data_IF_902192777531
#
_entry.id   IF_902192777531
#
_cell.length_a   1.000
_cell.length_b   1.000
_cell.length_c   1.000
_cell.angle_alpha   90.00
_cell.angle_beta   90.00
_cell.angle_gamma   90.00
#
_symmetry.space_group_name_H-M   'P 1'
#
loop_
_entity.id
_entity.type
_entity.pdbx_description
1 polymer ?
#
# COMPACT_ATOMS: atom_id res chain seq x y z
N UNK A 1 5.87 8.22 9.96
CA UNK A 1 5.29 6.73 9.73
C UNK A 1 4.45 6.96 9.19
N UNK A 2 4.31 5.56 8.18
CA UNK A 2 2.62 5.46 7.76
C UNK A 2 1.92 4.33 8.49
N UNK A 3 0.33 4.35 8.55
CA UNK A 3 -0.09 3.20 9.02
C UNK A 3 -0.76 2.21 7.85
N UNK A 4 0.18 1.04 7.93
CA UNK A 4 -0.47 0.44 6.58
C UNK A 4 -2.02 -0.58 7.58
N UNK A 5 -2.73 -0.51 6.17
CA UNK A 5 -4.06 -1.72 6.73
C UNK A 5 -4.38 -2.37 5.62
N UNK A 6 -4.83 -3.32 5.52
CA UNK A 6 -5.29 -4.35 4.49
C UNK A 6 -6.76 -5.26 5.51
N UNK A 7 -7.25 -5.88 4.02
CA UNK A 7 -8.34 -7.01 4.60
C UNK A 7 -7.52 -8.34 4.75
N UNK A 8 -6.54 -8.67 4.83
CA UNK A 8 -5.46 -9.70 4.83
C UNK A 8 -5.65 -10.57 3.87
N UNK A 9 -5.04 -11.69 3.48
CA UNK A 9 -4.89 -12.58 2.69
C UNK A 9 -4.45 -14.32 2.86
N UNK A 10 -3.53 -14.46 3.88
CA UNK A 10 -3.09 -15.22 4.72
C UNK A 10 -3.98 -16.07 5.69
N UNK A 11 -4.74 -16.82 5.38
CA UNK A 11 -5.30 -17.73 6.16
C UNK A 11 -4.38 -18.71 6.57
N UNK A 12 -3.69 -19.34 6.57
CA UNK A 12 -2.84 -19.81 7.54
C UNK A 12 -2.27 -19.32 8.51
N UNK A 13 -1.55 -17.59 8.22
CA UNK A 13 -0.78 -17.06 9.16
C UNK A 13 -2.18 -17.35 9.90
N UNK A 14 -3.29 -16.45 9.94
CA UNK A 14 -4.45 -16.33 11.25
C UNK A 14 -4.79 -17.55 11.68
N UNK A 15 -4.99 -18.78 11.49
CA UNK A 15 -5.00 -20.27 12.09
C UNK A 15 -3.80 -20.30 13.03
N UNK A 16 -3.02 -20.30 12.60
CA UNK A 16 -1.15 -20.11 13.36
C UNK A 16 -1.61 -19.62 14.75
N UNK A 17 -2.04 -18.65 14.27
CA UNK A 17 -1.97 -17.80 15.89
C UNK A 17 -3.43 -17.75 16.74
N UNK A 18 -4.28 -18.82 15.77
CA UNK A 18 -5.46 -19.02 16.62
C UNK A 18 -6.68 -17.85 16.66
N UNK A 19 -6.36 -17.06 15.43
CA UNK A 19 -7.70 -16.04 14.64
C UNK A 19 -8.12 -16.48 13.81
N UNK A 20 -9.52 -16.09 14.10
CA UNK A 20 -10.52 -16.29 12.70
C UNK A 20 -10.19 -15.55 11.57
N UNK A 21 -10.64 -16.42 9.85
CA UNK A 21 -10.21 -15.57 8.97
C UNK A 21 -11.45 -16.04 8.15
N UNK A 22 -12.68 -14.90 8.64
CA UNK A 22 -13.82 -14.75 8.21
C UNK A 22 -13.57 -14.69 6.26
N UNK A 23 -15.04 -14.74 6.13
CA UNK A 23 -14.89 -14.40 4.75
C UNK A 23 -14.81 -13.45 3.92
N UNK A 24 -14.59 -13.24 2.54
CA UNK A 24 -13.59 -11.83 2.66
C UNK A 24 -14.67 -10.40 2.58
N UNK A 25 -15.98 -10.51 2.56
CA UNK A 25 -16.93 -10.01 2.29
C UNK A 25 -16.70 -9.40 3.61
N UNK A 26 -16.52 -10.17 5.27
CA UNK A 26 -16.48 -9.65 6.69
C UNK A 26 -15.19 -8.98 6.56
N UNK A 27 -14.44 -9.53 6.02
CA UNK A 27 -12.53 -9.15 6.12
C UNK A 27 -12.89 -7.01 5.38
N UNK A 28 -13.36 -7.38 4.55
CA UNK A 28 -13.34 -6.02 3.82
C UNK A 28 -14.29 -5.20 4.64
N UNK A 29 -15.25 -5.29 5.12
CA UNK A 29 -16.41 -4.81 6.49
C UNK A 29 -15.90 -4.43 7.21
N UNK A 30 -14.80 -5.10 7.64
CA UNK A 30 -13.99 -5.32 9.04
C UNK A 30 -13.05 -3.92 8.47
N UNK A 31 -12.15 -3.94 7.72
CA UNK A 31 -11.06 -3.09 6.69
C UNK A 31 -11.99 -1.53 6.55
N UNK A 32 -12.93 -1.68 5.96
CA UNK A 32 -13.42 -0.06 6.00
C UNK A 32 -14.36 0.48 7.39
N UNK A 33 -14.52 -0.59 8.27
CA UNK A 33 -14.95 0.30 9.72
C UNK A 33 -13.62 0.45 10.49
N UNK A 34 -12.96 -0.50 10.18
CA UNK A 34 -11.24 0.19 11.01
C UNK A 34 -10.69 1.00 10.53
N UNK A 35 -10.43 1.45 9.27
CA UNK A 35 -10.20 2.78 8.82
C UNK A 35 -11.07 3.73 9.07
N UNK A 36 -12.38 4.37 9.41
CA UNK A 36 -13.20 5.03 9.61
C UNK A 36 -12.43 5.19 11.01
N UNK A 37 -12.29 4.54 12.23
CA UNK A 37 -12.54 3.91 13.41
C UNK A 37 -10.87 4.98 13.86
N UNK A 38 -9.81 4.76 13.07
CA UNK A 38 -8.57 5.25 13.14
C UNK A 38 -8.22 6.21 12.33
N UNK A 39 -9.20 6.38 11.17
CA UNK A 39 -9.11 8.34 10.98
C UNK A 39 -9.70 8.89 12.07
N UNK A 40 -10.63 9.02 12.70
CA UNK A 40 -12.05 9.62 13.59
C UNK A 40 -11.00 9.88 14.81
N UNK A 41 -9.84 9.00 15.36
CA UNK A 41 -8.94 8.91 16.30
C UNK A 41 -7.54 9.93 16.20
N UNK A 42 -7.26 9.70 14.62
CA UNK A 42 -6.13 10.12 14.42
C UNK A 42 -6.39 11.41 14.08
N UNK A 43 -7.90 12.20 13.83
CA UNK A 43 -8.06 13.72 13.25
C UNK A 43 -8.48 13.99 14.45
N UNK A 44 -9.02 13.66 15.75
CA UNK A 44 -9.44 14.08 16.96
C UNK A 44 -8.12 15.38 17.88
N UNK A 45 -9.02 16.34 18.14
CA UNK A 45 -7.99 17.00 19.15
C UNK A 45 -7.21 16.43 20.29
N UNK A 46 -6.33 16.86 20.95
CA UNK A 46 -5.18 16.05 21.84
C UNK A 46 -6.29 16.09 23.47
N UNK A 47 -7.28 16.74 23.76
CA UNK A 47 -8.38 16.72 24.87
C UNK A 47 -9.48 16.54 24.44
N UNK A 48 -9.78 15.91 23.13
CA UNK A 48 -10.82 15.35 22.85
C UNK A 48 -11.01 13.38 22.91
N UNK A 49 -12.54 12.80 22.93
CA UNK A 49 -12.20 11.98 23.20
C UNK A 49 -13.42 11.20 22.24
N UNK A 50 -13.41 9.74 21.42
CA UNK A 50 -14.04 9.62 20.14
C UNK A 50 -14.68 8.37 20.99
N UNK A 51 -16.21 8.68 20.77
CA UNK A 51 -17.06 7.44 20.86
C UNK A 51 -17.26 6.93 19.53
N UNK A 52 -17.34 5.15 19.35
CA UNK A 52 -17.62 4.84 18.15
C UNK A 52 -18.85 3.65 17.95
N UNK A 53 -19.17 3.19 17.48
CA UNK A 53 -20.73 2.15 17.82
C UNK A 53 -20.65 1.48 16.21
N UNK A 54 -19.67 0.63 15.67
CA UNK A 54 -19.71 0.14 14.61
C UNK A 54 -20.42 -1.31 14.75
N UNK A 55 -20.09 -2.10 13.59
CA UNK A 55 -20.40 -3.40 13.36
C UNK A 55 -19.67 -4.90 14.28
N UNK A 56 -18.55 -4.11 14.30
CA UNK A 56 -17.06 -5.04 14.35
C UNK A 56 -16.37 -4.36 15.86
N UNK A 57 -16.19 -3.06 15.31
CA UNK A 57 -15.53 -2.21 17.04
C UNK A 57 -16.72 -1.10 17.31
N UNK A 58 -16.09 -1.08 18.70
CA UNK A 58 -16.98 -0.33 19.15
C UNK A 58 -15.94 0.60 20.24
N UNK A 59 -16.41 2.18 20.49
CA UNK A 59 -15.56 2.96 21.37
C UNK A 59 -16.47 3.70 22.47
N UNK A 60 -15.82 3.85 23.44
CA UNK A 60 -16.85 4.47 24.54
C UNK A 60 -16.16 5.18 24.87
N UNK A 61 -16.11 6.82 24.95
CA UNK A 61 -15.22 8.01 25.47
C UNK A 61 -13.83 7.92 24.92
N UNK A 62 -13.55 6.93 24.07
CA UNK A 62 -11.58 6.40 24.05
C UNK A 62 -11.00 7.75 23.58
N UNK A 63 -10.07 7.87 24.86
CA UNK A 63 -8.50 8.92 24.09
C UNK A 63 -8.03 8.15 23.15
N UNK A 64 -6.93 9.30 22.66
CA UNK A 64 -5.72 8.87 21.69
C UNK A 64 -4.60 9.39 22.22
N UNK A 65 -3.65 9.21 23.05
CA UNK A 65 -2.70 10.59 24.41
C UNK A 65 -1.50 9.48 24.48
N UNK A 66 -0.40 9.88 23.80
CA UNK A 66 -0.22 11.42 23.19
C UNK A 66 -0.89 10.88 21.80
N UNK A 67 -1.32 12.33 21.22
CA UNK A 67 -1.74 12.19 19.88
C UNK A 67 -0.79 11.95 18.96
N UNK A 68 -0.71 12.53 17.41
CA UNK A 68 -0.03 12.30 16.37
C UNK A 68 1.38 13.54 16.67
N UNK A 69 2.63 13.21 16.69
CA UNK A 69 3.56 14.77 15.95
C UNK A 69 3.41 14.72 14.43
N UNK A 70 2.76 14.12 13.97
CA UNK A 70 2.70 14.67 12.46
C UNK A 70 1.89 15.29 11.45
N UNK A 71 1.61 16.26 10.73
CA UNK A 71 0.43 16.83 10.73
C UNK A 71 0.02 16.76 9.46
N UNK A 72 -1.56 16.30 9.27
CA UNK A 72 -2.37 17.03 9.82
C UNK A 72 -2.22 15.13 10.76
N UNK A 73 -2.22 14.21 10.20
CA UNK A 73 -2.12 12.77 11.33
C UNK A 73 -0.99 12.20 10.88
N UNK A 74 -1.05 11.06 11.52
CA UNK A 74 -0.13 9.93 10.81
C UNK A 74 -0.83 9.27 9.43
N UNK A 75 -0.20 9.49 8.06
CA UNK A 75 -0.93 8.90 7.29
C UNK A 75 -1.34 7.58 6.91
N UNK A 76 -2.71 7.27 6.65
CA UNK A 76 -3.13 5.47 6.66
C UNK A 76 -3.34 5.33 4.94
N UNK A 77 -2.24 4.14 4.81
CA UNK A 77 -2.36 3.46 3.71
C UNK A 77 -3.00 2.25 3.56
N UNK A 78 -3.84 2.24 2.56
CA UNK A 78 -4.92 0.77 2.35
C UNK A 78 -4.18 0.26 1.27
N UNK A 79 -3.78 -0.67 1.86
CA UNK A 79 -2.81 -1.81 0.71
C UNK A 79 -4.07 -3.23 0.13
N UNK A 80 -3.93 -3.43 -1.03
CA UNK A 80 -4.67 -4.15 -1.88
C UNK A 80 -5.34 -3.66 -3.33
N UNK A 81 -5.53 -4.25 -4.06
CA UNK A 81 -5.91 -4.15 -5.47
C UNK A 81 -7.89 -4.42 -5.50
N UNK A 82 -8.54 -4.76 -4.86
CA UNK A 82 -9.93 -4.95 -4.58
C UNK A 82 -10.74 -3.75 -5.28
N UNK A 83 -10.95 -3.41 -6.40
CA UNK A 83 -11.83 -2.56 -7.10
C UNK A 83 -13.30 -1.74 -5.76
N UNK A 84 -14.00 -2.84 -6.37
CA UNK A 84 -15.40 -2.65 -5.21
C UNK A 84 -15.57 -2.21 -3.95
N UNK A 85 -14.44 -2.54 -3.05
CA UNK A 85 -14.17 -2.41 -1.65
C UNK A 85 -13.13 -1.73 -1.52
N UNK A 86 -11.92 -2.31 -1.70
CA UNK A 86 -10.79 -1.57 -0.88
C UNK A 86 -10.27 -0.47 -1.61
N UNK A 87 -10.51 -0.05 -2.45
CA UNK A 87 -10.05 1.12 -3.35
C UNK A 87 -10.81 1.92 -2.90
N UNK A 88 -12.51 1.70 -2.85
CA UNK A 88 -13.29 2.59 -2.17
C UNK A 88 -13.14 2.75 -0.82
N UNK A 89 -12.35 2.01 -0.05
CA UNK A 89 -12.50 2.14 1.74
C UNK A 89 -10.80 2.97 1.59
N UNK A 90 -10.19 3.06 0.60
CA UNK A 90 -9.31 4.16 0.29
C UNK A 90 -9.65 5.68 0.14
N UNK A 91 -10.66 5.42 -0.99
CA UNK A 91 -10.65 6.69 -0.97
C UNK A 91 -11.99 7.45 0.13
N UNK A 92 -12.48 7.07 0.67
CA UNK A 92 -12.96 7.44 1.69
C UNK A 92 -11.89 7.86 3.44
N UNK A 93 -11.04 6.75 3.37
CA UNK A 93 -10.46 7.47 4.50
C UNK A 93 -9.04 6.67 4.60
N UNK A 94 -8.47 6.31 3.66
CA UNK A 94 -6.65 6.70 3.35
C UNK A 94 -6.53 7.45 2.76
N UNK A 95 -5.20 7.75 3.09
CA UNK A 95 -4.40 8.87 2.51
C UNK A 95 -3.25 8.44 1.27
N UNK A 96 -2.88 7.17 1.14
CA UNK A 96 -2.13 6.45 0.10
C UNK A 96 -2.99 5.17 -0.01
N UNK A 97 -2.70 5.24 -1.32
CA UNK A 97 -3.44 3.93 -2.06
C UNK A 97 -1.71 2.86 -2.51
N UNK A 98 -1.69 1.79 -2.14
CA UNK A 98 -0.91 0.83 -2.40
C UNK A 98 -1.27 -0.02 -3.29
N UNK A 99 -0.57 0.18 -4.52
CA UNK A 99 -0.88 -1.88 -5.32
C UNK A 99 0.06 -2.50 -4.90
N UNK A 100 -0.26 -3.80 -4.29
CA UNK A 100 0.77 -4.95 -3.49
C UNK A 100 1.22 -5.63 -4.62
N UNK A 101 2.10 -6.13 -4.37
CA UNK A 101 3.05 -6.85 -5.20
C UNK A 101 2.98 -8.01 -6.15
N UNK A 102 1.76 -8.84 -5.89
CA UNK A 102 0.36 -9.42 -6.72
C UNK A 102 -0.18 -8.71 -7.60
N UNK A 103 0.09 -8.07 -8.46
CA UNK A 103 -0.23 -7.61 -9.61
C UNK A 103 0.23 -8.13 -10.78
N UNK A 104 -0.26 -9.15 -11.94
CA UNK A 104 -0.20 -9.43 -13.06
C UNK A 104 -0.52 -8.44 -14.42
N UNK A 105 0.61 -8.26 -14.83
CA UNK A 105 -0.04 -7.06 -15.61
C UNK A 105 0.79 -5.70 -15.42
N UNK A 106 1.42 -5.50 -14.57
CA UNK A 106 2.45 -4.83 -14.37
C UNK A 106 2.42 -3.19 -14.21
N UNK A 107 2.61 -2.17 -14.88
CA UNK A 107 2.34 -0.90 -15.00
C UNK A 107 1.33 -0.34 -15.16
N UNK A 108 0.57 -1.50 -16.29
CA UNK A 108 -1.02 -1.10 -16.66
C UNK A 108 -2.07 -0.99 -15.52
N UNK A 109 -1.92 -2.12 -14.72
CA UNK A 109 -2.66 -2.57 -13.78
C UNK A 109 -2.38 -1.54 -12.75
N UNK A 110 -1.54 -0.57 -12.48
CA UNK A 110 -1.34 0.39 -11.55
C UNK A 110 -1.81 1.63 -12.47
N UNK A 111 -1.96 1.91 -13.51
CA UNK A 111 -2.70 3.25 -14.11
C UNK A 111 -4.17 3.17 -13.82
N UNK A 112 -4.51 1.38 -14.15
CA UNK A 112 -6.14 0.95 -14.54
C UNK A 112 -6.30 1.34 -12.63
N UNK A 113 -5.71 0.97 -11.70
CA UNK A 113 -6.38 1.30 -10.19
C UNK A 113 -6.43 2.52 -10.13
N UNK A 114 -5.53 3.10 -10.12
CA UNK A 114 -5.12 4.55 -9.85
C UNK A 114 -6.15 5.39 -10.45
N UNK A 115 -6.74 5.46 -11.36
CA UNK A 115 -8.29 5.85 -12.17
C UNK A 115 -9.54 5.33 -11.29
N UNK A 116 -9.42 4.07 -10.69
CA UNK A 116 -10.37 3.43 -9.99
C UNK A 116 -10.67 4.22 -8.75
N UNK A 117 -9.37 4.43 -7.94
CA UNK A 117 -9.18 5.46 -6.78
C UNK A 117 -9.76 6.67 -7.45
N UNK A 118 -9.48 7.63 -8.16
CA UNK A 118 -10.24 8.93 -8.30
C UNK A 118 -11.01 8.69 -8.85
N UNK A 119 -12.26 7.60 -9.51
CA UNK A 119 -13.37 7.17 -9.72
C UNK A 119 -13.99 7.17 -8.21
N UNK A 120 -13.56 6.42 -7.69
CA UNK A 120 -14.14 6.47 -6.43
C UNK A 120 -13.71 7.61 -5.47
N UNK A 121 -12.66 9.01 -5.25
CA UNK A 121 -12.72 9.48 -4.90
C UNK A 121 -13.85 10.85 -5.20
N UNK A 122 -14.05 10.80 -6.57
CA UNK A 122 -15.18 11.89 -7.27
C UNK A 122 -16.59 11.49 -6.69
N UNK A 123 -16.49 9.79 -7.16
CA UNK A 123 -18.47 9.15 -5.93
C UNK A 123 -18.16 9.72 -4.57
N UNK A 124 -17.44 10.31 -3.92
CA UNK A 124 -17.65 10.88 -2.55
C UNK A 124 -16.99 11.93 -2.04
N UNK A 125 -17.20 12.87 -3.38
CA UNK A 125 -16.03 14.13 -3.02
C UNK A 125 -15.18 14.72 -2.55
N UNK A 126 -14.59 13.57 -2.40
CA UNK A 126 -12.50 14.12 -2.38
C UNK A 126 -12.26 14.04 -3.81
N UNK A 127 -11.58 14.96 -3.37
CA UNK A 127 -9.83 15.50 -4.41
C UNK A 127 -9.11 13.89 -4.47
N UNK A 128 -9.00 13.69 -5.54
CA UNK A 128 -7.86 12.72 -5.90
C UNK A 128 -6.83 13.02 -5.52
N UNK A 129 -6.29 13.95 -5.95
CA UNK A 129 -4.67 14.53 -5.39
C UNK A 129 -4.27 13.90 -3.75
N UNK A 130 -5.17 14.63 -3.43
CA UNK A 130 -5.15 13.43 -1.90
C UNK A 130 -5.00 11.92 -1.34
N UNK A 131 -5.01 11.74 -2.29
CA UNK A 131 -4.52 10.18 -1.91
C UNK A 131 -3.60 9.82 -2.93
N UNK A 132 -2.27 9.60 -2.18
CA UNK A 132 -0.61 9.46 -3.23
C UNK A 132 -0.79 8.29 -3.18
N UNK A 133 -0.34 7.81 -4.44
CA UNK A 133 -0.39 6.61 -5.09
C UNK A 133 0.68 6.14 -5.00
N UNK A 134 0.83 4.51 -4.67
CA UNK A 134 2.15 3.81 -4.34
C UNK A 134 2.21 2.40 -4.96
N UNK A 135 3.10 1.77 -4.98
CA UNK A 135 3.08 0.39 -5.67
C UNK A 135 4.20 -0.24 -4.58
N UNK A 136 3.81 -1.23 -4.21
CA UNK A 136 5.17 -2.32 -3.73
C UNK A 136 5.53 -3.56 -5.46
N UNK A 137 7.01 -3.42 -5.43
CA UNK A 137 7.44 -3.96 -6.49
C UNK A 137 8.68 -5.32 -6.38
N UNK A 138 8.00 -6.55 -6.51
CA UNK A 138 8.86 -7.46 -5.74
C UNK A 138 10.28 -7.12 -6.75
N UNK A 139 11.44 -7.04 -5.63
CA UNK A 139 12.73 -6.28 -6.43
C UNK A 139 14.07 -7.82 -6.41
N UNK A 140 14.49 -7.71 -7.72
CA UNK A 140 15.85 -8.16 -7.34
C UNK A 140 17.05 -8.18 -8.39
N UNK A 141 18.01 -7.40 -7.96
CA UNK A 141 19.37 -6.54 -9.07
C UNK A 141 20.10 -7.90 -9.40
N UNK A 142 20.21 -8.17 -11.16
CA UNK A 142 21.17 -9.19 -11.36
C UNK A 142 22.57 -8.55 -11.99
N UNK A 143 23.52 -9.16 -11.95
CA UNK A 143 24.93 -9.25 -12.07
C UNK A 143 24.88 -8.92 -13.82
N UNK A 144 24.49 -9.82 -14.85
CA UNK A 144 24.32 -9.77 -16.26
C UNK A 144 22.88 -10.68 -16.60
N UNK A 145 22.33 -9.94 -17.72
CA UNK A 145 21.52 -10.26 -18.29
C UNK A 145 20.73 -11.96 -18.70
N UNK A 146 22.16 -12.54 -18.36
CA UNK A 146 21.77 -14.24 -18.90
C UNK A 146 21.41 -14.64 -17.22
N UNK A 147 22.15 -14.44 -16.00
CA UNK A 147 21.55 -14.57 -14.48
C UNK A 147 20.22 -14.34 -14.38
N UNK A 148 19.86 -13.07 -15.36
CA UNK A 148 17.74 -12.23 -15.22
C UNK A 148 17.33 -13.92 -15.84
N UNK A 149 17.92 -14.18 -17.02
CA UNK A 149 16.80 -14.80 -17.81
C UNK A 149 16.96 -16.40 -17.26
N UNK A 150 17.62 -16.75 -16.75
CA UNK A 150 17.81 -18.09 -15.89
C UNK A 150 17.29 -17.92 -14.48
N UNK A 151 16.55 -16.93 -13.85
CA UNK A 151 16.13 -16.61 -12.96
C UNK A 151 14.28 -17.54 -13.21
N UNK A 152 14.06 -16.76 -14.40
CA UNK A 152 12.44 -17.45 -14.66
C UNK A 152 11.91 -16.23 -13.66
N UNK A 153 11.70 -15.10 -13.51
CA UNK A 153 10.86 -14.32 -12.99
C UNK A 153 9.73 -13.98 -13.35
N UNK A 154 8.22 -13.53 -12.82
CA UNK A 154 7.53 -12.72 -13.45
C UNK A 154 8.00 -11.61 -14.36
N UNK A 155 7.19 -11.47 -15.40
CA UNK A 155 6.70 -10.24 -16.16
C UNK A 155 6.76 -8.91 -15.70
N UNK A 156 6.23 -9.18 -14.26
CA UNK A 156 5.74 -8.00 -13.61
C UNK A 156 6.70 -7.58 -12.39
N UNK A 157 7.46 -8.40 -12.19
CA UNK A 157 8.73 -8.14 -11.64
C UNK A 157 9.85 -6.89 -11.39
N UNK A 158 9.97 -6.24 -10.67
CA UNK A 158 11.21 -5.33 -10.94
C UNK A 158 12.67 -6.09 -10.74
N UNK A 159 12.70 -7.49 -11.36
CA UNK A 159 14.17 -8.03 -11.81
C UNK A 159 14.57 -7.58 -12.87
N UNK A 160 16.30 -7.57 -12.93
CA UNK A 160 16.92 -7.12 -13.87
C UNK A 160 18.29 -6.66 -13.35
N UNK A 161 19.21 -6.40 -14.58
CA UNK A 161 20.24 -5.94 -14.47
C UNK A 161 19.98 -4.50 -14.40
N UNK A 162 20.50 -3.45 -13.96
CA UNK A 162 20.72 -2.03 -13.56
C UNK A 162 19.86 -1.16 -14.37
N UNK A 163 19.92 -1.49 -15.73
CA UNK A 163 19.07 -0.37 -16.76
C UNK A 163 17.77 -1.09 -16.39
N UNK A 164 17.50 -1.96 -16.53
CA UNK A 164 16.11 -2.85 -16.74
C UNK A 164 15.30 -2.66 -15.95
N UNK A 165 16.21 -2.23 -14.70
CA UNK A 165 14.99 -2.03 -12.90
C UNK A 165 15.13 -0.30 -13.29
N UNK A 166 15.89 0.38 -14.10
CA UNK A 166 15.92 1.65 -14.17
C UNK A 166 14.71 2.13 -15.10
N UNK A 167 14.48 1.37 -16.06
CA UNK A 167 13.55 1.62 -16.90
C UNK A 167 12.16 1.26 -15.92
N UNK A 168 12.30 0.10 -15.67
CA UNK A 168 11.15 -0.64 -14.94
C UNK A 168 10.07 0.93 -13.60
N UNK A 169 11.08 1.39 -13.30
CA UNK A 169 10.89 2.41 -12.24
C UNK A 169 10.40 4.06 -13.13
N UNK A 170 11.35 3.70 -14.19
CA UNK A 170 10.90 5.30 -14.80
C UNK A 170 9.48 4.90 -15.47
N UNK A 171 9.24 3.37 -16.02
CA UNK A 171 7.59 3.65 -16.54
C UNK A 171 6.77 4.04 -15.54
N UNK A 172 6.89 3.10 -13.69
CA UNK A 172 6.12 3.56 -12.66
C UNK A 172 5.75 5.21 -12.24
N UNK A 173 7.03 5.54 -12.68
CA UNK A 173 7.45 7.05 -11.78
C UNK A 173 6.20 7.84 -13.67
N UNK A 174 6.07 7.54 -14.45
CA UNK A 174 5.58 8.49 -15.53
C UNK A 174 4.36 7.91 -15.32
N UNK A 175 3.69 6.68 -15.04
CA UNK A 175 2.57 6.84 -14.95
C UNK A 175 1.94 6.72 -13.52
N UNK A 176 2.11 7.88 -12.64
CA UNK A 176 1.87 8.68 -11.78
C UNK A 176 2.23 8.11 -10.49
N UNK A 177 3.43 7.10 -10.09
CA UNK A 177 3.40 6.36 -9.14
C UNK A 177 4.44 8.02 -8.06
N UNK A 178 3.80 8.24 -6.91
CA UNK A 178 4.66 8.63 -6.14
C UNK A 178 5.84 8.31 -4.85
N UNK A 179 5.41 6.91 -5.04
CA UNK A 179 6.54 5.51 -4.02
C UNK A 179 5.93 4.81 -4.53
N UNK A 180 7.34 4.31 -4.56
CA UNK A 180 7.41 2.76 -5.33
C UNK A 180 8.38 1.92 -3.67
N UNK A 181 8.11 1.20 -3.23
CA UNK A 181 8.51 0.33 -2.41
C UNK A 181 9.51 -1.04 -2.73
N UNK A 182 10.41 -1.35 -2.55
CA UNK A 182 11.04 -2.32 -3.14
C UNK A 182 10.83 -3.46 -2.49
N UNK A 183 10.75 -4.69 -2.45
CA UNK A 183 10.57 -5.18 -1.81
C UNK A 183 12.07 -6.26 -1.84
N UNK A 184 12.97 -6.34 -1.65
CA UNK A 184 13.83 -7.68 -2.27
C UNK A 184 13.47 -8.99 -1.67
N UNK A 185 13.74 -9.84 -2.98
CA UNK A 185 13.69 -11.08 -2.54
C UNK A 185 15.06 -12.02 -3.00
N UNK A 186 15.42 -12.25 -2.61
CA UNK A 186 16.26 -12.33 -1.00
C UNK A 186 16.85 -11.04 -1.03
N UNK A 187 16.50 -10.91 0.43
CA UNK A 187 16.89 -9.80 1.05
C UNK A 187 18.37 -9.93 1.75
N UNK A 188 19.23 -9.46 1.14
CA UNK A 188 20.71 -9.43 1.25
C UNK A 188 21.26 -7.70 1.12
N UNK A 189 21.94 -7.39 2.50
CA UNK A 189 22.55 -5.69 2.63
C UNK A 189 23.52 -5.80 1.41
N UNK A 190 24.19 -6.31 0.70
CA UNK A 190 24.98 -6.17 -0.03
C UNK A 190 24.05 -5.73 -1.34
N UNK A 191 22.66 -5.53 -1.78
CA UNK A 191 22.12 -6.02 -3.15
C UNK A 191 21.67 -4.51 -2.53
N UNK A 192 21.44 -3.72 -1.42
CA UNK A 192 20.95 -2.41 -1.09
C UNK A 192 22.19 -1.07 -1.41
N UNK A 193 23.37 -1.66 -1.28
CA UNK A 193 24.48 -0.72 -1.72
C UNK A 193 24.26 -0.11 -2.99
N UNK A 194 24.37 -1.68 -3.76
CA UNK A 194 24.37 -1.37 -5.22
C UNK A 194 22.95 -0.49 -5.72
N UNK A 195 21.68 -0.73 -4.98
CA UNK A 195 20.62 -0.47 -5.53
C UNK A 195 20.78 1.39 -5.27
N UNK A 196 21.20 1.57 -4.06
CA UNK A 196 21.65 3.00 -4.02
C UNK A 196 22.63 3.56 -5.06
N UNK A 197 23.63 3.15 -5.34
CA UNK A 197 24.68 3.30 -6.20
C UNK A 197 24.34 3.46 -7.47
N UNK A 198 23.44 2.34 -7.87
CA UNK A 198 23.63 2.28 -9.31
C UNK A 198 22.41 2.23 -9.93
N UNK A 199 21.28 1.89 -9.21
CA UNK A 199 19.66 1.96 -9.60
C UNK A 199 19.36 3.71 -9.36
N UNK A 200 19.30 3.96 -8.15
CA UNK A 200 18.39 5.01 -7.06
C UNK A 200 19.00 6.61 -8.13
N UNK A 201 20.36 6.75 -8.25
CA UNK A 201 21.09 7.71 -8.49
C UNK A 201 21.25 8.46 -9.89
N UNK A 202 20.24 7.70 -10.44
CA UNK A 202 19.41 8.03 -11.48
C UNK A 202 18.42 9.21 -11.46
N UNK A 203 17.76 8.91 -10.53
CA UNK A 203 16.12 9.27 -9.45
C UNK A 203 16.74 10.76 -8.72
N UNK A 204 17.77 10.62 -8.34
CA UNK A 204 18.16 11.89 -7.48
C UNK A 204 18.25 13.00 -7.64
#
# INVERSE_FOLDING_TARGET
MVLGLGAAWYEREHLAYGWEFPPLKERSDRLEEAAELIRLLFTKAEDEYVSFNGNFYKLDEAPLTPGSTQSPHIPILIGGNGEKRTLRTCAKFGDQFNLDFWHPGGVDVFQHKSKVVEEHCESVGRDPSEVKRSVCLPFRLFESENDFREAQGQPWYCWGTTTMIQDTLGEYIEAGAQEIMLCAIPAKPSAWQRVEEEVLSVFS
#
